data_IF_940116328219
#
_entry.id   IF_940116328219
#
_cell.length_a   1.000
_cell.length_b   1.000
_cell.length_c   1.000
_cell.angle_alpha   90.00
_cell.angle_beta   90.00
_cell.angle_gamma   90.00
#
_symmetry.space_group_name_H-M   'P 1'
#
loop_
_entity.id
_entity.type
_entity.pdbx_description
1 polymer ?
#
# COMPACT_ATOMS: atom_id res chain seq x y z
N UNK A 1 -17.03 16.14 3.23
CA UNK A 1 -16.13 16.91 2.85
C UNK A 1 -15.12 17.35 3.85
N UNK A 2 -15.84 18.39 4.32
CA UNK A 2 -14.92 19.30 5.70
C UNK A 2 -14.98 18.29 7.27
N UNK A 3 -15.81 17.29 7.04
CA UNK A 3 -15.81 16.61 8.69
C UNK A 3 -14.62 15.40 8.18
N UNK A 4 -14.78 14.94 6.99
CA UNK A 4 -13.36 14.13 7.04
C UNK A 4 -12.09 14.34 6.92
N UNK A 5 -11.66 15.63 6.20
CA UNK A 5 -10.39 16.66 6.51
C UNK A 5 -10.16 16.85 7.62
N UNK A 6 -10.88 17.26 8.46
CA UNK A 6 -10.64 18.00 9.77
C UNK A 6 -10.22 16.39 10.80
N UNK A 7 -10.99 15.39 9.98
CA UNK A 7 -10.67 14.18 11.19
C UNK A 7 -9.71 13.55 10.82
N UNK A 8 -9.21 13.92 9.38
CA UNK A 8 -8.10 13.55 9.01
C UNK A 8 -6.64 14.12 9.31
N UNK A 9 -7.41 15.49 9.42
CA UNK A 9 -6.05 16.74 10.05
C UNK A 9 -5.80 16.40 11.78
N UNK A 10 -6.69 16.18 12.40
CA UNK A 10 -6.79 16.06 13.67
C UNK A 10 -5.61 14.80 14.11
N UNK A 11 -5.94 13.79 13.67
CA UNK A 11 -6.11 12.32 13.69
C UNK A 11 -4.28 12.56 13.34
N UNK A 12 -3.93 12.98 11.99
CA UNK A 12 -2.43 13.54 11.98
C UNK A 12 -1.38 14.42 12.82
N UNK A 13 -2.14 15.10 12.86
CA UNK A 13 -1.52 16.24 13.62
C UNK A 13 -1.16 15.24 15.41
N UNK A 14 -2.61 15.05 15.77
CA UNK A 14 -2.07 14.00 17.16
C UNK A 14 -1.31 12.22 16.49
N UNK A 15 -1.26 12.03 15.87
CA UNK A 15 -0.35 10.86 15.68
C UNK A 15 1.09 11.49 15.96
N UNK A 16 1.23 12.58 15.02
CA UNK A 16 2.82 13.49 15.23
C UNK A 16 3.47 14.09 16.24
N UNK A 17 2.20 14.11 17.40
CA UNK A 17 2.56 15.34 18.22
C UNK A 17 2.83 13.68 19.57
N UNK A 18 2.03 12.57 19.50
CA UNK A 18 2.46 11.70 20.44
C UNK A 18 4.17 11.07 19.56
N UNK A 19 4.34 10.83 18.81
CA UNK A 19 5.63 10.43 18.00
C UNK A 19 6.62 11.69 18.66
N UNK A 20 6.48 12.83 18.93
CA UNK A 20 7.40 14.22 18.93
C UNK A 20 7.60 13.80 20.59
N UNK A 21 6.55 13.75 21.07
CA UNK A 21 6.70 13.69 22.97
C UNK A 21 6.91 12.33 23.29
N UNK A 22 7.44 11.42 22.63
CA UNK A 22 8.18 10.00 23.22
C UNK A 22 9.52 9.97 22.36
N UNK A 23 9.97 10.78 21.59
CA UNK A 23 10.89 10.95 20.98
C UNK A 23 11.46 11.92 20.44
N UNK A 24 11.92 12.71 21.52
CA UNK A 24 12.60 14.02 21.41
C UNK A 24 13.62 14.35 20.69
N UNK A 25 14.27 13.77 19.34
CA UNK A 25 15.14 13.78 18.58
C UNK A 25 14.49 13.88 17.08
N UNK A 26 13.18 13.29 17.40
CA UNK A 26 11.74 13.59 15.93
C UNK A 26 11.70 15.05 15.70
N UNK A 27 12.30 16.28 15.38
CA UNK A 27 11.74 17.46 15.58
C UNK A 27 10.65 18.05 14.23
N UNK A 28 10.67 16.90 12.83
CA UNK A 28 9.91 17.36 11.79
C UNK A 28 9.39 15.91 11.77
N UNK A 29 8.53 15.40 12.33
CA UNK A 29 7.34 14.17 12.11
C UNK A 29 6.09 14.59 11.27
N UNK A 30 5.71 15.67 11.21
CA UNK A 30 4.38 15.96 10.62
C UNK A 30 4.78 16.48 8.92
N UNK A 31 5.44 17.06 9.08
CA UNK A 31 5.83 17.48 7.73
C UNK A 31 5.66 16.40 7.08
N UNK A 32 6.43 15.57 7.53
CA UNK A 32 6.75 13.60 6.18
C UNK A 32 5.25 13.34 6.25
N UNK A 33 4.34 13.27 7.25
CA UNK A 33 2.95 12.79 7.42
C UNK A 33 1.88 13.61 6.47
N UNK A 34 2.15 15.01 6.52
CA UNK A 34 1.14 15.84 5.57
C UNK A 34 1.62 15.28 3.85
N UNK A 35 2.95 15.32 3.42
CA UNK A 35 3.33 15.28 2.38
C UNK A 35 2.67 13.91 2.18
N UNK A 36 2.87 12.81 2.75
CA UNK A 36 2.37 11.13 2.46
C UNK A 36 0.65 11.57 2.04
N UNK A 37 0.24 12.13 2.85
CA UNK A 37 -1.64 12.18 2.77
C UNK A 37 -1.92 13.29 1.44
N UNK A 38 -0.69 14.00 1.28
CA UNK A 38 -0.97 14.86 0.11
C UNK A 38 -0.77 14.18 -1.37
N UNK A 39 0.60 13.18 -1.15
CA UNK A 39 0.87 12.47 -2.34
C UNK A 39 -0.41 11.64 -2.54
N UNK A 40 -0.97 10.75 -1.42
CA UNK A 40 -1.87 9.72 -1.79
C UNK A 40 -3.12 10.87 -2.44
N UNK A 41 -3.42 11.89 -1.81
CA UNK A 41 -4.87 12.20 -2.21
C UNK A 41 -4.60 13.26 -3.63
N UNK A 42 -3.24 13.65 -4.23
CA UNK A 42 -3.18 13.47 -5.37
C UNK A 42 -3.22 12.56 -6.59
N UNK A 43 -3.04 11.17 -5.97
CA UNK A 43 -2.76 10.01 -7.05
C UNK A 43 -4.52 10.04 -6.65
N UNK A 44 -5.27 9.60 -6.12
CA UNK A 44 -6.22 9.34 -6.21
C UNK A 44 -7.77 10.39 -7.25
N UNK A 45 -6.82 12.05 -7.22
CA UNK A 45 -7.59 12.75 -7.78
C UNK A 45 -7.21 12.70 -9.47
N UNK A 46 -6.20 11.75 -9.73
CA UNK A 46 -5.32 11.42 -10.88
C UNK A 46 -6.46 10.56 -11.35
N UNK A 47 -6.68 9.48 -10.82
CA UNK A 47 -7.54 7.98 -11.06
C UNK A 47 -9.19 9.04 -10.87
N UNK A 48 -9.69 9.32 -10.36
CA UNK A 48 -10.73 10.44 -10.76
C UNK A 48 -11.01 11.19 -11.69
N UNK A 49 -9.62 11.65 -12.16
CA UNK A 49 -10.11 12.74 -13.10
C UNK A 49 -10.14 11.52 -14.78
N UNK A 50 -8.84 10.81 -14.28
CA UNK A 50 -8.84 9.71 -15.84
C UNK A 50 -10.74 8.99 -15.86
N UNK A 51 -11.12 8.47 -14.61
CA UNK A 51 -12.55 8.28 -14.86
C UNK A 51 -13.77 9.23 -15.49
N UNK A 52 -13.38 10.23 -14.82
CA UNK A 52 -13.94 11.38 -15.34
C UNK A 52 -13.94 12.03 -17.01
N UNK A 53 -13.31 11.13 -17.40
CA UNK A 53 -12.47 11.76 -18.91
C UNK A 53 -12.77 10.24 -19.85
N UNK A 54 -13.42 9.41 -19.08
CA UNK A 54 -13.63 7.75 -19.61
C UNK A 54 -11.82 7.57 -20.70
N UNK A 55 -10.76 7.69 -19.73
CA UNK A 55 -9.69 7.62 -20.22
C UNK A 55 -9.27 6.63 -19.54
N UNK A 56 -8.77 5.82 -20.37
CA UNK A 56 -7.67 4.55 -20.07
C UNK A 56 -5.93 4.51 -20.49
N UNK A 57 -5.55 4.88 -19.35
CA UNK A 57 -4.14 5.01 -19.26
C UNK A 57 -3.14 3.96 -19.80
N UNK A 58 -1.78 3.30 -20.15
CA UNK A 58 -1.33 2.30 -20.36
C UNK A 58 -1.37 1.91 -18.98
N UNK A 59 -0.78 0.64 -19.13
CA UNK A 59 -0.43 -0.19 -17.56
C UNK A 59 0.64 0.78 -16.80
N UNK A 60 1.64 1.13 -17.46
CA UNK A 60 2.87 1.92 -16.96
C UNK A 60 2.29 2.94 -16.76
N UNK A 61 1.48 4.06 -17.39
CA UNK A 61 1.00 5.55 -16.68
C UNK A 61 0.21 5.26 -15.76
N UNK A 62 -0.46 3.75 -15.71
CA UNK A 62 -1.74 3.44 -14.29
C UNK A 62 -0.64 3.22 -13.38
N UNK A 63 0.08 2.49 -13.40
CA UNK A 63 1.25 1.97 -12.08
C UNK A 63 2.10 2.97 -11.86
N UNK A 64 2.59 4.21 -12.46
CA UNK A 64 3.68 5.00 -11.86
C UNK A 64 2.67 6.00 -10.69
N UNK A 65 0.83 5.96 -11.15
CA UNK A 65 0.16 6.68 -10.11
C UNK A 65 -0.05 5.45 -8.70
N UNK A 66 -0.53 4.04 -9.83
CA UNK A 66 -0.80 3.65 -8.93
C UNK A 66 -0.34 3.08 -7.58
N UNK A 67 0.92 2.92 -7.47
CA UNK A 67 1.75 2.44 -6.60
C UNK A 67 1.41 3.31 -5.32
N UNK A 68 1.33 4.99 -5.71
CA UNK A 68 0.93 5.67 -4.68
C UNK A 68 -0.41 5.81 -4.09
N UNK A 69 -1.34 6.07 -5.03
CA UNK A 69 -2.78 5.35 -5.00
C UNK A 69 -3.14 4.04 -3.98
N UNK A 70 -2.19 3.44 -4.04
CA UNK A 70 -2.57 1.90 -3.05
C UNK A 70 -2.15 2.40 -1.60
N UNK A 71 -1.85 3.50 -1.23
CA UNK A 71 -1.85 3.95 0.17
C UNK A 71 -0.73 3.21 0.82
N UNK A 72 0.39 2.05 0.00
CA UNK A 72 1.30 1.38 0.69
C UNK A 72 2.45 3.01 1.75
N UNK A 73 2.61 3.86 0.42
CA UNK A 73 3.82 4.56 0.89
C UNK A 73 3.64 5.36 2.03
N UNK A 74 2.12 5.86 2.02
CA UNK A 74 1.53 6.64 3.09
C UNK A 74 1.85 5.59 4.56
N UNK A 75 1.38 4.37 4.67
CA UNK A 75 1.25 3.76 5.75
C UNK A 75 2.95 3.14 5.71
N UNK A 76 3.66 2.84 5.08
CA UNK A 76 4.89 2.70 5.60
C UNK A 76 5.95 3.99 6.33
N UNK A 77 5.66 5.08 5.86
CA UNK A 77 5.51 6.74 6.60
C UNK A 77 5.52 6.14 7.90
N UNK A 78 3.80 6.26 7.76
CA UNK A 78 3.07 5.98 9.57
C UNK A 78 4.08 5.28 10.33
N UNK A 79 4.62 4.16 9.60
CA UNK A 79 5.21 2.95 10.57
C UNK A 79 6.48 2.95 10.94
N UNK A 80 6.97 3.73 9.72
CA UNK A 80 8.58 4.21 10.25
C UNK A 80 8.74 5.11 11.03
N UNK A 81 7.91 6.12 11.68
CA UNK A 81 7.70 7.18 11.93
C UNK A 81 7.09 6.67 13.89
N UNK A 82 6.54 5.39 13.79
CA UNK A 82 6.12 5.04 14.95
C UNK A 82 7.23 4.01 15.94
N UNK A 83 7.97 3.36 15.05
CA UNK A 83 8.97 2.39 15.81
C UNK A 83 10.52 3.05 16.28
N UNK A 84 10.69 4.25 16.35
CA UNK A 84 11.55 5.29 16.70
C UNK A 84 12.58 4.81 17.65
N UNK A 85 13.06 4.00 18.08
CA UNK A 85 14.66 3.58 18.25
C UNK A 85 15.60 3.15 17.77
N UNK A 86 15.30 2.67 16.38
CA UNK A 86 16.43 2.86 15.05
C UNK A 86 17.10 3.39 14.50
N UNK A 87 16.74 4.82 14.24
CA UNK A 87 16.71 5.73 13.40
C UNK A 87 17.16 7.44 14.52
N UNK A 88 18.20 7.13 14.78
CA UNK A 88 18.64 8.42 15.12
C UNK A 88 19.37 9.14 14.52
N UNK A 89 20.19 8.76 12.80
CA UNK A 89 20.88 9.89 12.03
C UNK A 89 20.49 9.45 11.13
N UNK A 90 19.56 10.17 10.17
CA UNK A 90 19.28 10.76 8.50
C UNK A 90 17.96 9.95 7.98
N UNK A 91 16.90 10.85 8.23
CA UNK A 91 15.76 10.39 7.96
C UNK A 91 15.37 10.72 7.00
N UNK A 92 16.04 11.92 6.07
CA UNK A 92 15.91 12.27 4.99
C UNK A 92 16.63 10.65 3.70
N UNK A 93 17.88 10.87 4.41
CA UNK A 93 19.08 9.37 3.96
C UNK A 93 17.84 8.13 3.76
N UNK A 94 17.09 7.72 4.89
CA UNK A 94 16.74 6.94 5.38
C UNK A 94 15.44 6.38 4.09
N UNK A 95 14.91 7.60 4.35
CA UNK A 95 13.19 7.66 2.59
C UNK A 95 13.98 7.54 1.55
N UNK A 96 15.14 8.20 0.75
CA UNK A 96 15.85 7.25 -0.44
C UNK A 96 16.27 6.72 -0.21
N UNK A 97 16.81 5.54 0.43
CA UNK A 97 17.88 4.46 0.46
C UNK A 97 16.45 3.67 0.07
N UNK A 98 15.36 3.73 1.07
CA UNK A 98 14.25 2.81 1.01
C UNK A 98 13.28 2.81 0.15
N UNK A 99 13.57 3.84 -1.10
CA UNK A 99 12.24 4.00 -2.42
C UNK A 99 12.18 2.65 -2.72
N UNK A 100 13.23 1.90 -3.29
CA UNK A 100 12.84 1.04 -4.25
C UNK A 100 12.24 -0.25 -3.55
N UNK A 101 11.97 -0.58 -1.77
CA UNK A 101 11.56 -1.43 -1.00
C UNK A 101 10.07 -0.80 -1.28
N UNK A 102 10.05 0.29 -0.68
CA UNK A 102 8.71 0.66 -0.59
C UNK A 102 7.40 0.61 -2.23
N UNK A 103 8.33 0.99 -3.12
CA UNK A 103 7.61 0.68 -4.32
C UNK A 103 7.23 -0.25 -4.78
N UNK A 104 8.09 -1.65 -4.19
CA UNK A 104 7.92 -2.94 -4.92
C UNK A 104 6.89 -3.30 -4.12
N UNK A 105 6.74 -3.13 -2.72
CA UNK A 105 5.80 -3.72 -1.48
C UNK A 105 4.37 -3.02 -1.65
N UNK A 106 4.10 -1.61 -2.46
CA UNK A 106 3.33 -0.54 -2.94
C UNK A 106 2.97 -1.19 -4.36
N UNK A 107 3.79 -2.17 -5.01
CA UNK A 107 3.23 -2.82 -6.36
C UNK A 107 2.61 -3.91 -6.07
N UNK A 108 3.27 -4.71 -5.38
CA UNK A 108 2.43 -5.99 -4.82
C UNK A 108 1.01 -5.63 -3.80
N UNK A 109 1.13 -4.71 -3.32
CA UNK A 109 -0.20 -4.47 -2.83
C UNK A 109 -1.37 -3.79 -3.49
N UNK A 110 -1.11 -2.96 -4.88
CA UNK A 110 -1.46 -2.45 -5.59
C UNK A 110 -2.13 -3.70 -6.69
N UNK A 111 -1.50 -4.95 -6.87
CA UNK A 111 -1.79 -5.92 -8.02
C UNK A 111 -2.28 -6.96 -7.31
N UNK A 112 -2.34 -7.28 -6.31
CA UNK A 112 -3.40 -7.97 -5.52
C UNK A 112 -4.41 -7.40 -5.58
N UNK A 113 -4.58 -6.08 -4.95
CA UNK A 113 -5.55 -5.47 -4.92
C UNK A 113 -6.60 -5.77 -6.41
N UNK A 114 -5.92 -5.26 -7.36
CA UNK A 114 -6.65 -5.05 -8.82
C UNK A 114 -7.19 -6.37 -9.22
N UNK A 115 -6.35 -7.61 -8.95
CA UNK A 115 -6.69 -8.83 -9.06
C UNK A 115 -7.90 -9.15 -8.44
N UNK A 116 -8.09 -8.34 -6.65
CA UNK A 116 -8.82 -9.51 -5.87
C UNK A 116 -10.53 -8.11 -5.88
N UNK A 117 -10.44 -7.68 -6.85
CA UNK A 117 -11.22 -5.94 -6.94
C UNK A 117 -11.85 -5.82 -8.15
N UNK A 118 -11.04 -6.26 -9.47
CA UNK A 118 -11.34 -5.75 -10.42
C UNK A 118 -12.61 -6.12 -11.07
N UNK A 119 -13.05 -7.04 -11.05
CA UNK A 119 -14.67 -7.33 -11.53
C UNK A 119 -15.54 -6.66 -10.40
N UNK A 120 -15.75 -6.34 -9.47
CA UNK A 120 -16.87 -5.96 -8.76
C UNK A 120 -16.46 -4.15 -9.18
N UNK A 121 -14.99 -3.66 -9.26
CA UNK A 121 -14.90 -1.89 -9.55
C UNK A 121 -15.37 -1.85 -11.19
N UNK A 122 -15.15 -2.25 -12.03
CA UNK A 122 -15.73 -2.62 -13.43
C UNK A 122 -17.19 -2.36 -12.95
N UNK A 123 -17.63 -3.40 -12.51
CA UNK A 123 -19.37 -3.17 -12.22
C UNK A 123 -20.30 -2.20 -11.87
N UNK A 124 -19.39 -1.53 -11.00
CA UNK A 124 -19.60 -0.54 -10.45
C UNK A 124 -19.15 0.67 -11.12
N UNK A 125 -18.35 0.58 -11.88
CA UNK A 125 -18.04 1.81 -12.77
C UNK A 125 -16.86 2.81 -12.29
N UNK A 126 -15.52 1.88 -11.60
CA UNK A 126 -14.42 2.31 -11.18
C UNK A 126 -13.62 2.77 -12.92
N UNK A 127 -12.48 3.61 -12.34
CA UNK A 127 -11.28 3.53 -13.04
C UNK A 127 -10.58 2.40 -13.66
N UNK A 128 -10.48 2.40 -14.73
CA UNK A 128 -9.54 0.86 -15.35
C UNK A 128 -8.37 0.12 -14.52
N UNK A 129 -8.48 -1.02 -13.60
CA UNK A 129 -7.89 -1.62 -12.96
C UNK A 129 -6.16 -1.78 -14.09
N UNK A 130 -5.44 -2.26 -13.20
CA UNK A 130 -4.06 -2.91 -14.41
C UNK A 130 -4.54 -3.91 -15.45
N UNK A 131 -5.18 -4.74 -14.85
CA UNK A 131 -6.07 -5.90 -15.70
C UNK A 131 -6.31 -5.14 -16.96
N UNK A 132 -6.90 -4.64 -16.52
CA UNK A 132 -8.12 -3.40 -17.94
C UNK A 132 -7.43 -2.97 -18.87
N UNK A 133 -6.07 -2.26 -17.95
CA UNK A 133 -4.99 -1.45 -18.70
C UNK A 133 -4.41 -1.66 -19.86
N UNK A 134 -3.76 -3.25 -19.07
CA UNK A 134 -3.02 -4.69 -19.76
C UNK A 134 -3.68 -4.88 -21.33
N UNK A 135 -4.95 -5.71 -20.54
CA UNK A 135 -5.82 -6.17 -21.67
C UNK A 135 -5.86 -5.24 -23.44
N UNK A 136 -5.83 -3.65 -23.32
CA UNK A 136 -6.12 -2.73 -24.00
C UNK A 136 -5.41 -2.54 -24.54
N UNK A 137 -4.14 -2.28 -23.36
CA UNK A 137 -2.78 -1.91 -24.26
C UNK A 137 -2.32 -2.89 -25.39
N UNK A 138 -1.90 -4.47 -24.95
CA UNK A 138 -1.40 -5.78 -25.41
C UNK A 138 -2.28 -6.14 -26.53
N UNK A 139 -3.71 -5.99 -26.62
CA UNK A 139 -4.83 -7.09 -27.48
C UNK A 139 -4.86 -8.22 -26.65
N UNK A 140 -5.02 -8.41 -25.45
CA UNK A 140 -4.84 -9.28 -24.98
C UNK A 140 -5.75 -10.04 -24.28
N UNK A 141 -7.00 -11.20 -24.03
CA UNK A 141 -7.62 -11.85 -22.78
C UNK A 141 -7.48 -11.62 -22.13
N UNK A 142 -8.32 -11.60 -20.90
CA UNK A 142 -8.32 -11.12 -19.29
C UNK A 142 -7.46 -12.23 -18.73
N UNK A 143 -7.25 -13.27 -19.09
CA UNK A 143 -6.69 -14.40 -18.32
C UNK A 143 -4.87 -14.27 -18.90
N UNK A 144 -5.08 -13.91 -20.24
CA UNK A 144 -3.10 -13.50 -20.26
C UNK A 144 -2.76 -12.35 -19.95
N UNK A 145 -4.00 -11.34 -19.46
CA UNK A 145 -3.69 -10.13 -18.20
C UNK A 145 -3.16 -10.67 -16.77
N UNK A 146 -4.21 -11.27 -16.41
CA UNK A 146 -3.88 -11.77 -15.20
C UNK A 146 -2.83 -12.54 -15.09
N UNK A 147 -2.69 -13.58 -15.69
CA UNK A 147 -1.24 -13.97 -15.34
C UNK A 147 -0.03 -12.88 -15.57
N UNK A 148 0.18 -11.66 -16.44
CA UNK A 148 1.35 -10.82 -16.34
C UNK A 148 1.22 -10.06 -15.47
N UNK A 149 -0.03 -9.77 -14.22
CA UNK A 149 0.05 -9.26 -13.53
C UNK A 149 0.47 -9.86 -12.13
N UNK A 150 0.44 -11.20 -11.98
CA UNK A 150 1.26 -12.19 -11.42
C UNK A 150 2.84 -12.29 -11.52
N UNK A 151 2.75 -12.46 -12.68
CA UNK A 151 4.38 -12.20 -12.98
C UNK A 151 5.47 -10.94 -12.64
N UNK A 152 4.37 -9.79 -12.61
CA UNK A 152 4.81 -8.74 -12.31
C UNK A 152 5.02 -8.80 -10.28
N UNK A 153 4.27 -9.33 -9.66
CA UNK A 153 3.97 -9.30 -8.64
C UNK A 153 5.25 -10.40 -7.91
N UNK A 154 5.67 -11.08 -8.97
CA UNK A 154 6.82 -12.08 -8.81
C UNK A 154 7.84 -11.43 -8.73
N UNK A 155 8.04 -10.33 -9.79
CA UNK A 155 8.99 -9.74 -10.23
C UNK A 155 9.57 -8.66 -8.87
N UNK A 156 8.21 -7.92 -8.55
CA UNK A 156 8.62 -7.32 -7.44
C UNK A 156 9.11 -8.02 -5.55
N UNK A 157 8.16 -9.27 -5.60
CA UNK A 157 9.19 -9.93 -4.53
C UNK A 157 10.36 -10.67 -4.77
N UNK A 158 11.36 -10.68 -5.87
CA UNK A 158 12.77 -10.88 -6.36
C UNK A 158 13.38 -9.88 -5.93
N UNK A 159 12.68 -8.37 -5.81
CA UNK A 159 13.99 -7.44 -5.87
C UNK A 159 13.54 -6.60 -4.16
N UNK A 160 12.63 -7.38 -3.70
CA UNK A 160 11.85 -7.67 -1.76
C UNK A 160 13.16 -8.51 -1.24
N UNK A 161 13.02 -9.35 -2.00
CA UNK A 161 14.20 -10.66 -1.45
C UNK A 161 15.42 -10.18 -1.36
N UNK A 162 15.80 -9.51 -2.47
CA UNK A 162 17.47 -9.26 -2.80
C UNK A 162 17.94 -8.22 -2.10
N UNK A 163 16.95 -7.42 -1.16
CA UNK A 163 17.32 -6.11 -1.02
C UNK A 163 16.97 -6.51 0.91
N UNK A 164 15.93 -7.96 0.91
CA UNK A 164 16.80 -8.21 2.48
C UNK A 164 17.44 -8.55 3.01
N UNK A 165 18.56 -9.15 1.90
CA UNK A 165 19.98 -9.98 2.01
C UNK A 165 21.36 -8.71 2.36
N UNK A 166 20.80 -7.66 1.98
CA UNK A 166 22.09 -6.46 1.86
C UNK A 166 21.74 -5.19 3.04
N UNK A 167 20.34 -5.47 3.89
CA UNK A 167 20.25 -4.53 4.44
C UNK A 167 20.92 -4.41 5.96
N UNK A 168 20.96 -3.38 6.57
CA UNK A 168 21.74 -2.63 7.63
C UNK A 168 21.51 -3.51 8.74
N UNK A 169 21.82 -3.91 9.69
CA UNK A 169 21.08 -4.45 11.26
C UNK A 169 19.80 -3.42 11.65
N UNK A 170 20.12 -2.19 11.76
CA UNK A 170 19.26 -1.17 12.51
C UNK A 170 17.80 -0.84 11.06
N UNK A 171 17.75 -1.52 9.99
CA UNK A 171 16.32 -1.28 9.12
C UNK A 171 16.21 -2.54 8.95
N UNK A 172 16.48 -3.71 9.94
CA UNK A 172 16.03 -4.95 9.32
C UNK A 172 14.33 -5.40 10.24
N UNK A 173 13.91 -4.61 11.24
CA UNK A 173 13.02 -4.47 12.19
C UNK A 173 11.80 -3.80 10.85
N UNK A 174 12.13 -2.05 10.23
CA UNK A 174 11.77 -1.68 8.93
C UNK A 174 11.03 -2.70 8.24
N UNK A 175 12.38 -3.86 7.69
CA UNK A 175 12.22 -3.88 6.63
C UNK A 175 11.10 -4.93 6.16
N UNK A 176 11.03 -5.89 7.61
CA UNK A 176 10.31 -6.87 8.17
C UNK A 176 8.88 -6.51 8.19
N UNK A 177 8.50 -5.22 8.95
CA UNK A 177 7.16 -4.86 8.82
C UNK A 177 6.58 -4.36 7.41
N UNK A 178 7.67 -3.52 6.72
CA UNK A 178 7.41 -3.43 5.02
C UNK A 178 6.77 -4.53 4.60
N UNK A 179 7.97 -5.61 4.38
CA UNK A 179 7.36 -6.98 3.70
C UNK A 179 6.01 -7.86 4.48
N UNK A 180 6.03 -7.65 5.72
CA UNK A 180 4.61 -8.15 5.91
C UNK A 180 3.36 -7.45 5.49
N UNK A 181 3.51 -6.17 5.04
CA UNK A 181 2.19 -5.36 4.66
C UNK A 181 1.90 -5.88 3.08
N UNK A 182 2.92 -6.52 2.41
CA UNK A 182 3.26 -6.97 1.04
C UNK A 182 1.94 -8.61 1.61
N UNK A 183 2.84 -9.35 2.44
CA UNK A 183 2.26 -10.60 2.82
C UNK A 183 0.64 -10.22 3.03
N UNK A 184 -0.19 -9.14 3.94
CA UNK A 184 -1.37 -8.71 4.11
C UNK A 184 -1.82 -8.67 2.88
N UNK A 185 -1.59 -7.88 2.23
CA UNK A 185 -2.32 -7.70 0.54
C UNK A 185 -2.35 -9.23 0.21
N UNK A 186 -1.73 -10.09 -0.14
CA UNK A 186 -1.89 -11.50 -0.05
C UNK A 186 -3.00 -11.89 0.73
N UNK A 187 -2.81 -11.75 1.49
CA UNK A 187 -4.24 -12.83 2.90
C UNK A 187 -5.26 -12.20 2.18
N UNK A 188 -5.13 -10.83 2.53
CA UNK A 188 -6.33 -9.71 2.00
C UNK A 188 -7.81 -10.30 0.71
N UNK A 189 -6.47 -10.68 -0.29
CA UNK A 189 -6.92 -10.75 -2.16
C UNK A 189 -6.98 -11.77 -2.47
N UNK A 190 -6.40 -13.08 -1.86
CA UNK A 190 -5.98 -14.13 -1.94
C UNK A 190 -7.10 -14.93 -2.98
N UNK A 191 -8.86 -14.74 -2.34
CA UNK A 191 -9.90 -15.53 -2.53
C UNK A 191 -10.71 -14.30 -2.97
N UNK A 192 -10.48 -13.10 -3.77
CA UNK A 192 -10.99 -12.06 -4.30
C UNK A 192 -11.20 -10.68 -2.83
N UNK A 193 -12.19 -9.46 -3.09
CA UNK A 193 -11.80 -8.73 -1.94
C UNK A 193 -12.02 -9.15 -0.84
N UNK A 194 -11.36 -9.14 0.06
CA UNK A 194 -11.26 -9.75 1.82
C UNK A 194 -11.13 -8.04 2.52
N UNK A 195 -11.37 -7.22 2.04
CA UNK A 195 -11.02 -5.48 2.41
C UNK A 195 -12.44 -5.10 2.64
N UNK A 196 -12.90 -4.79 1.21
CA UNK A 196 -14.18 -4.24 1.26
C UNK A 196 -15.54 -5.08 1.43
N UNK A 197 -15.09 -6.43 0.95
CA UNK A 197 -16.62 -7.39 1.52
C UNK A 197 -16.41 -7.88 2.87
N UNK A 198 -17.26 -8.08 3.75
CA UNK A 198 -17.59 -8.51 5.09
C UNK A 198 -17.65 -9.85 5.44
N UNK A 199 -18.41 -10.49 4.11
CA UNK A 199 -18.58 -12.17 4.31
C UNK A 199 -18.00 -12.99 3.99
N UNK A 200 -16.45 -12.92 3.57
CA UNK A 200 -15.88 -13.52 3.04
C UNK A 200 -15.09 -14.13 4.02
N UNK A 201 -13.91 -15.34 4.21
CA UNK A 201 -13.37 -16.32 4.49
C UNK A 201 -12.27 -15.25 5.42
N UNK A 202 -11.80 -13.93 5.04
CA UNK A 202 -11.26 -13.18 5.70
C UNK A 202 -11.64 -12.55 7.07
N UNK A 203 -13.17 -12.47 7.26
CA UNK A 203 -13.79 -12.55 8.54
C UNK A 203 -13.34 -13.50 9.19
N UNK A 204 -13.68 -14.95 8.72
CA UNK A 204 -13.37 -15.99 9.93
C UNK A 204 -12.14 -15.82 10.53
N UNK A 205 -10.74 -15.62 9.77
CA UNK A 205 -9.66 -15.59 10.07
C UNK A 205 -9.46 -14.53 11.20
N UNK A 206 -10.21 -13.18 10.81
CA UNK A 206 -10.00 -11.85 11.59
C UNK A 206 -10.39 -12.96 12.68
N UNK A 207 -12.30 -13.07 13.08
CA UNK A 207 -12.45 -13.67 14.44
C UNK A 207 -11.72 -14.66 15.19
N UNK A 208 -11.42 -15.85 14.32
CA UNK A 208 -10.58 -16.40 14.83
C UNK A 208 -9.34 -16.68 15.52
N UNK A 209 -8.86 -15.09 15.00
CA UNK A 209 -7.02 -14.43 15.69
C UNK A 209 -7.20 -13.56 16.28
N UNK A 210 -8.56 -13.09 16.60
CA UNK A 210 -8.47 -11.69 17.49
C UNK A 210 -9.86 -11.84 18.54
N UNK A 211 -10.58 -12.44 18.31
CA UNK A 211 -11.83 -12.96 19.25
C UNK A 211 -11.76 -14.01 19.58
N UNK A 212 -11.45 -15.30 19.10
CA UNK A 212 -11.79 -16.43 19.73
C UNK A 212 -10.42 -17.02 20.68
N UNK A 213 -10.85 -17.32 22.10
CA UNK A 213 -9.41 -17.91 22.34
C UNK A 213 -8.71 -19.24 22.18
N UNK A 214 -7.88 -19.38 21.93
CA UNK A 214 -7.04 -20.67 21.99
C UNK A 214 -7.81 -21.85 22.89
N UNK A 215 -8.15 -22.66 22.47
CA UNK A 215 -8.18 -23.58 23.63
C UNK A 215 -7.07 -24.69 24.02
N UNK A 216 -6.26 -24.26 24.95
CA UNK A 216 -5.26 -25.60 25.52
C UNK A 216 -6.04 -26.67 26.01
N UNK A 217 -5.49 -28.25 25.43
CA UNK A 217 -5.80 -29.09 25.83
C UNK A 217 -4.82 -29.75 27.38
#
# INVERSE_FOLDING_TARGET
MKTCFLALYNTTNEIANEIQKEKDAWNHVLPHLKKGWTDFCNALFVEAKWYNMGYTPSLQEYLSNGWISSTAPLLLVHEFFSMGHEVTNGMEDFLEKNQEIVYNISMIIRLCNDLGTSVAERARGDVPSSILCYMREADVSEEIAQKHIEDMINKSWKKINGQCFNQLPMLQSFVNIATNNARVAHSLYQYGDGFGVQDRDTRKNIVSLLVEPLVLY
#
